data_IF_931347887345
#
_entry.id   IF_931347887345
#
_cell.length_a   1.000
_cell.length_b   1.000
_cell.length_c   1.000
_cell.angle_alpha   90.00
_cell.angle_beta   90.00
_cell.angle_gamma   90.00
#
_symmetry.space_group_name_H-M   'P 1'
#
loop_
_entity.id
_entity.type
_entity.pdbx_description
1 polymer ?
#
# COMPACT_ATOMS: atom_id res chain seq x y z
N UNK A 1 6.37 5.33 0.78
CA UNK A 1 5.03 6.74 0.79
C UNK A 1 5.71 7.61 1.99
N UNK A 2 5.14 8.72 1.95
CA UNK A 2 5.56 9.62 2.91
C UNK A 2 4.40 9.32 3.92
N UNK A 3 4.74 9.66 5.50
CA UNK A 3 3.77 9.82 6.41
C UNK A 3 2.58 10.20 6.17
N UNK A 4 1.48 9.88 6.95
CA UNK A 4 0.22 10.60 6.81
C UNK A 4 -0.56 10.53 5.52
N UNK A 5 -0.16 9.17 4.36
CA UNK A 5 -0.77 9.48 3.05
C UNK A 5 -2.10 8.20 3.68
N UNK A 6 -2.11 7.63 4.68
CA UNK A 6 -3.14 6.95 4.89
C UNK A 6 -2.93 5.23 4.78
N UNK A 7 -1.02 4.76 4.88
CA UNK A 7 -0.53 3.00 4.42
C UNK A 7 -1.42 2.35 5.43
N UNK A 8 -1.54 2.78 6.88
CA UNK A 8 -2.24 2.16 7.77
C UNK A 8 -3.72 1.73 7.50
N UNK A 9 -4.06 2.71 6.97
CA UNK A 9 -5.42 2.75 6.44
C UNK A 9 -6.31 1.69 5.71
N UNK A 10 -5.25 1.95 4.83
CA UNK A 10 -5.67 0.99 3.27
C UNK A 10 -5.17 0.13 3.63
N UNK A 11 -3.95 -0.45 4.76
CA UNK A 11 -4.02 -1.84 4.84
C UNK A 11 -4.78 -2.94 5.72
N UNK A 12 -5.02 -2.23 6.56
CA UNK A 12 -6.48 -2.67 6.68
C UNK A 12 -7.49 -2.50 6.08
N UNK A 13 -8.33 -1.96 5.53
CA UNK A 13 -8.62 -1.62 4.72
C UNK A 13 -8.87 -2.96 3.37
N UNK A 14 -7.80 -3.40 2.75
CA UNK A 14 -7.00 -4.37 2.18
C UNK A 14 -7.42 -5.75 3.03
N UNK A 15 -7.46 -5.77 4.35
CA UNK A 15 -7.28 -6.94 5.38
C UNK A 15 -8.52 -7.61 5.38
N UNK A 16 -9.77 -6.68 5.09
CA UNK A 16 -11.28 -6.81 5.23
C UNK A 16 -11.87 -7.14 3.64
N UNK A 17 -10.97 -6.59 2.68
CA UNK A 17 -11.36 -7.45 1.37
C UNK A 17 -10.83 -8.77 1.05
N UNK A 18 -9.59 -8.51 1.68
CA UNK A 18 -9.60 -9.96 0.92
C UNK A 18 -10.00 -11.17 2.05
N UNK A 19 -10.48 -10.88 3.26
CA UNK A 19 -10.95 -11.71 4.16
C UNK A 19 -12.35 -12.22 3.83
N UNK A 20 -12.93 -10.63 3.45
CA UNK A 20 -14.65 -11.17 2.53
C UNK A 20 -14.59 -11.92 1.54
N UNK A 21 -13.59 -11.45 0.73
CA UNK A 21 -13.55 -12.17 -0.89
C UNK A 21 -12.69 -13.81 -0.90
N UNK A 22 -12.91 -14.07 0.19
CA UNK A 22 -12.16 -15.70 0.87
C UNK A 22 -10.99 -15.32 0.10
N UNK A 23 -9.59 -14.70 -0.28
CA UNK A 23 -8.81 -14.31 -1.07
C UNK A 23 -7.40 -14.96 0.23
N UNK A 24 -8.16 -14.70 1.60
CA UNK A 24 -6.75 -14.98 2.48
C UNK A 24 -8.21 -15.44 3.55
N UNK A 25 -7.51 -16.70 4.24
CA UNK A 25 -8.25 -16.93 5.41
C UNK A 25 -8.34 -16.64 7.09
N UNK A 26 -7.04 -16.65 7.02
CA UNK A 26 -6.31 -15.28 8.33
C UNK A 26 -5.64 -14.79 8.01
N UNK A 27 -5.42 -13.53 9.11
CA UNK A 27 -4.67 -12.54 9.06
C UNK A 27 -4.26 -12.19 10.09
N UNK A 28 -2.87 -12.26 10.33
CA UNK A 28 -1.92 -11.65 11.68
C UNK A 28 -1.56 -10.35 11.15
N UNK A 29 -2.35 -9.11 11.54
CA UNK A 29 -1.42 -7.80 11.50
C UNK A 29 -0.99 -7.36 12.80
N UNK A 30 0.33 -6.80 12.85
CA UNK A 30 1.31 -6.76 13.91
C UNK A 30 1.24 -5.13 13.70
N UNK A 31 0.61 -4.64 14.87
CA UNK A 31 0.38 -3.07 14.43
C UNK A 31 1.35 -2.24 15.48
N UNK A 32 3.15 -1.50 15.55
CA UNK A 32 3.89 -1.37 16.15
C UNK A 32 3.88 0.60 16.14
N UNK A 33 2.97 0.68 15.25
CA UNK A 33 2.72 2.32 14.97
C UNK A 33 1.42 2.94 15.81
N UNK A 34 0.07 2.28 15.72
CA UNK A 34 -1.17 3.04 16.15
C UNK A 34 -1.12 2.90 17.47
N UNK A 35 -1.78 4.13 18.42
CA UNK A 35 -2.09 3.98 19.71
C UNK A 35 -3.51 3.40 19.60
N UNK A 36 -3.89 2.67 21.27
CA UNK A 36 -5.70 2.56 21.21
C UNK A 36 -6.60 3.08 20.67
N UNK A 37 -6.51 4.09 20.63
CA UNK A 37 -7.18 5.55 20.33
C UNK A 37 -7.44 5.56 19.05
N UNK A 38 -6.52 5.41 17.99
CA UNK A 38 -6.15 5.48 16.55
C UNK A 38 -6.96 4.29 16.47
N UNK A 39 -7.32 2.99 16.85
CA UNK A 39 -7.40 1.63 16.29
C UNK A 39 -8.85 1.90 17.18
N UNK A 40 -9.68 2.82 17.67
CA UNK A 40 -11.05 3.27 18.03
C UNK A 40 -11.75 3.61 17.38
N UNK A 41 -10.70 5.34 16.64
CA UNK A 41 -11.22 6.09 15.67
C UNK A 41 -11.20 5.24 14.58
N UNK A 42 -10.78 4.37 13.47
CA UNK A 42 -10.33 3.77 12.66
C UNK A 42 -11.58 2.58 12.56
N UNK A 43 -12.51 2.37 13.46
CA UNK A 43 -13.07 1.28 13.59
C UNK A 43 -12.71 0.20 13.38
N UNK A 44 -11.60 -0.61 13.86
CA UNK A 44 -10.75 -1.58 13.68
C UNK A 44 -11.58 -3.25 14.98
N UNK A 45 -12.12 -2.50 15.96
CA UNK A 45 -12.87 -3.31 16.60
C UNK A 45 -14.07 -4.35 15.93
N UNK A 46 -14.55 -3.16 14.85
CA UNK A 46 -15.95 -4.13 14.69
C UNK A 46 -15.38 -4.85 13.36
N UNK A 47 -13.89 -4.57 12.76
CA UNK A 47 -13.80 -5.44 11.61
C UNK A 47 -12.89 -6.54 12.22
N UNK A 48 -12.48 -6.69 13.62
CA UNK A 48 -12.23 -7.64 14.37
C UNK A 48 -13.31 -8.15 14.97
N UNK A 49 -14.10 -8.09 15.18
CA UNK A 49 -15.75 -8.82 15.70
C UNK A 49 -16.08 -9.48 14.24
N UNK A 50 -16.31 -8.68 13.08
CA UNK A 50 -16.62 -9.81 12.28
C UNK A 50 -16.20 -10.92 11.75
N UNK A 51 -14.67 -10.80 12.00
CA UNK A 51 -14.07 -11.45 11.50
C UNK A 51 -12.99 -12.62 12.67
N UNK A 52 -13.73 -12.52 13.95
CA UNK A 52 -13.08 -13.17 15.47
C UNK A 52 -12.05 -13.90 15.27
N UNK A 53 -11.93 -15.14 14.54
CA UNK A 53 -11.14 -16.57 14.47
C UNK A 53 -10.10 -16.26 12.95
N UNK A 54 -10.58 -15.14 12.06
CA UNK A 54 -9.65 -14.97 11.40
C UNK A 54 -8.66 -13.59 11.24
N UNK A 55 -9.26 -12.74 11.85
CA UNK A 55 -8.55 -11.44 11.91
C UNK A 55 -7.66 -11.57 13.36
N UNK A 56 -6.22 -11.71 13.54
CA UNK A 56 -5.91 -11.44 14.49
C UNK A 56 -4.60 -9.93 15.00
N UNK A 57 -5.31 -9.53 15.50
CA UNK A 57 -4.64 -7.71 15.09
C UNK A 57 -3.86 -7.40 16.52
N UNK A 58 -3.12 -7.32 16.62
CA UNK A 58 -1.50 -6.82 18.11
C UNK A 58 -1.71 -6.02 17.60
N UNK A 59 -1.54 -5.20 19.15
CA UNK A 59 -0.67 -3.39 19.75
C UNK A 59 0.14 -3.97 20.34
N UNK A 60 1.10 -2.65 20.62
CA UNK A 60 2.03 -2.56 21.93
C UNK A 60 3.06 -3.72 21.55
N UNK A 61 3.55 -4.22 20.28
CA UNK A 61 4.16 -5.95 20.62
C UNK A 61 5.67 -4.95 21.61
N UNK A 62 6.08 -6.36 22.19
CA UNK A 62 6.71 -6.88 22.73
C UNK A 62 7.68 -7.12 21.79
N UNK A 63 9.33 -6.92 21.93
CA UNK A 63 10.24 -8.18 20.46
C UNK A 63 9.54 -9.31 21.34
N UNK A 64 9.63 -9.87 22.57
CA UNK A 64 9.35 -11.16 22.87
C UNK A 64 8.00 -11.89 22.06
N UNK A 65 7.05 -10.92 22.34
CA UNK A 65 5.81 -11.29 21.41
C UNK A 65 5.98 -11.29 20.07
N UNK A 66 6.70 -10.73 19.28
CA UNK A 66 6.99 -10.80 17.89
C UNK A 66 7.63 -12.21 17.53
N UNK A 67 8.83 -12.40 18.34
CA UNK A 67 9.22 -13.46 17.96
C UNK A 67 9.46 -14.66 18.65
N UNK A 68 7.99 -14.72 19.03
CA UNK A 68 7.26 -15.97 19.92
C UNK A 68 6.15 -16.00 18.39
N UNK A 69 5.67 -15.28 18.19
CA UNK A 69 5.08 -15.30 17.04
C UNK A 69 5.72 -15.96 15.55
N UNK A 70 6.40 -15.29 15.45
CA UNK A 70 7.26 -15.90 14.18
C UNK A 70 7.75 -17.58 14.25
N UNK A 71 7.88 -17.69 16.08
CA UNK A 71 8.54 -18.90 16.04
C UNK A 71 7.08 -20.14 15.84
N UNK A 72 6.46 -19.85 16.29
CA UNK A 72 5.09 -20.49 16.29
C UNK A 72 4.71 -20.91 15.17
N UNK A 73 4.90 -19.42 14.39
CA UNK A 73 4.55 -19.80 12.85
C UNK A 73 5.52 -20.67 11.64
N UNK A 74 6.71 -20.74 12.24
CA UNK A 74 7.78 -21.38 11.89
C UNK A 74 7.47 -23.16 11.80
N UNK A 75 8.06 -23.32 10.41
CA UNK A 75 7.30 -25.15 10.01
C UNK A 75 6.05 -25.22 10.20
N UNK A 76 4.73 -24.28 9.68
CA UNK A 76 3.90 -24.34 9.29
C UNK A 76 3.60 -24.07 8.30
N UNK A 77 2.59 -25.26 6.90
CA UNK A 77 2.25 -24.14 6.13
C UNK A 77 1.10 -23.29 6.37
N UNK A 78 1.84 -22.07 5.67
CA UNK A 78 0.93 -20.70 5.86
C UNK A 78 0.33 -20.51 4.69
N UNK A 79 -0.09 -21.07 3.40
CA UNK A 79 -1.09 -20.81 2.49
C UNK A 79 -2.25 -20.34 3.39
N UNK A 80 -3.00 -19.07 2.28
CA UNK A 80 -3.83 -18.34 2.90
C UNK A 80 -3.23 -17.48 4.32
N UNK A 81 -2.55 -17.22 4.45
CA UNK A 81 -2.35 -16.46 5.48
C UNK A 81 -2.00 -15.34 5.11
N UNK A 82 -2.40 -14.33 5.68
CA UNK A 82 -1.51 -12.63 5.27
C UNK A 82 -1.04 -12.01 6.61
N UNK A 83 0.22 -12.26 6.47
CA UNK A 83 1.25 -11.26 7.61
C UNK A 83 1.55 -9.52 7.36
N UNK A 84 0.98 -8.83 8.08
CA UNK A 84 1.20 -7.81 7.99
C UNK A 84 1.94 -7.16 8.97
N UNK A 85 3.08 -5.89 8.52
CA UNK A 85 3.80 -5.53 9.57
C UNK A 85 3.77 -3.84 9.10
N UNK A 86 2.98 -3.01 10.61
CA UNK A 86 2.57 -1.69 10.69
C UNK A 86 3.45 -1.27 11.54
N UNK A 87 4.45 -0.50 11.55
CA UNK A 87 5.72 -0.40 10.04
C UNK A 87 6.48 -0.95 10.31
N UNK A 88 7.39 -2.00 9.42
CA UNK A 88 8.70 -3.21 9.57
C UNK A 88 9.64 -2.11 10.44
N UNK A 89 10.01 -0.95 10.66
CA UNK A 89 11.10 -0.06 11.16
C UNK A 89 10.85 -0.77 13.31
N UNK A 90 9.56 -0.74 13.35
CA UNK A 90 9.49 -1.28 15.20
C UNK A 90 9.68 -2.91 15.13
N UNK A 91 9.80 -3.66 13.81
CA UNK A 91 10.49 -5.33 13.92
C UNK A 91 11.81 -5.27 13.87
N UNK A 92 12.64 -4.02 13.64
CA UNK A 92 14.21 -4.26 13.30
C UNK A 92 14.53 -4.21 15.05
N UNK A 93 15.37 -5.80 15.35
CA UNK A 93 16.41 -5.71 16.71
C UNK A 93 17.62 -4.99 16.55
N UNK A 94 17.67 -3.19 17.22
CA UNK A 94 19.07 -2.50 16.28
C UNK A 94 18.60 -1.59 15.90
N UNK A 95 19.71 -1.02 15.26
CA UNK A 95 19.72 -0.07 14.03
C UNK A 95 18.86 -0.41 12.78
N UNK A 96 17.95 0.49 12.43
CA UNK A 96 17.40 1.00 10.91
C UNK A 96 18.21 0.96 9.92
N UNK A 97 19.45 1.62 10.12
CA UNK A 97 20.40 1.84 9.44
C UNK A 97 21.72 0.52 9.42
N UNK A 98 21.69 0.41 9.91
CA UNK A 98 22.29 -0.93 9.83
C UNK A 98 21.83 -2.21 9.17
N UNK A 99 22.60 -2.40 7.78
CA UNK A 99 22.46 -3.77 7.12
C UNK A 99 22.09 -5.17 7.79
N UNK A 100 23.14 -5.21 8.65
CA UNK A 100 23.08 -6.57 9.49
C UNK A 100 21.51 -6.89 10.09
N UNK A 101 21.24 -5.89 11.03
CA UNK A 101 19.98 -5.73 11.71
C UNK A 101 18.90 -5.81 10.93
N UNK A 102 19.01 -5.07 9.79
CA UNK A 102 18.09 -5.06 8.88
C UNK A 102 17.66 -6.36 7.85
N UNK A 103 19.20 -6.86 7.73
CA UNK A 103 18.92 -8.68 7.19
C UNK A 103 18.63 -9.68 8.00
N UNK A 104 18.61 -9.51 9.14
CA UNK A 104 18.27 -10.40 10.19
C UNK A 104 16.92 -10.64 9.94
N UNK A 105 16.29 -9.59 9.96
CA UNK A 105 14.63 -9.53 9.56
C UNK A 105 14.14 -9.60 8.68
N UNK A 106 14.90 -9.75 7.73
CA UNK A 106 14.51 -9.92 6.32
C UNK A 106 14.60 -11.21 6.18
N UNK A 107 15.64 -12.24 6.79
CA UNK A 107 15.79 -13.58 6.60
C UNK A 107 14.23 -14.31 7.45
N UNK A 108 14.17 -13.47 8.50
CA UNK A 108 12.56 -14.08 9.23
C UNK A 108 11.32 -14.00 8.36
N UNK A 109 11.28 -12.80 7.71
CA UNK A 109 10.08 -12.47 6.60
C UNK A 109 10.31 -13.53 5.61
N UNK A 110 11.73 -14.27 4.94
CA UNK A 110 11.77 -14.83 4.04
C UNK A 110 11.44 -16.26 4.36
N UNK A 111 11.65 -16.89 5.60
CA UNK A 111 11.18 -18.03 6.22
C UNK A 111 9.73 -17.97 6.26
N UNK A 112 8.98 -17.11 6.62
CA UNK A 112 7.30 -17.07 6.70
C UNK A 112 7.03 -17.16 4.89
N UNK A 113 7.86 -16.37 4.13
CA UNK A 113 7.38 -16.51 2.81
C UNK A 113 7.75 -17.94 2.10
N UNK A 114 8.25 -18.34 2.58
CA UNK A 114 9.42 -19.99 2.01
C UNK A 114 8.63 -20.54 2.28
N UNK A 115 7.45 -20.16 3.73
CA UNK A 115 6.46 -21.57 4.46
C UNK A 115 4.94 -21.08 3.92
N UNK A 116 4.90 -20.31 2.86
CA UNK A 116 3.71 -20.01 1.69
C UNK A 116 3.13 -18.86 2.18
N UNK A 117 3.28 -18.27 3.48
CA UNK A 117 2.80 -16.70 3.47
C UNK A 117 2.79 -15.76 2.82
N UNK A 118 1.72 -15.11 2.50
CA UNK A 118 1.56 -13.72 2.04
C UNK A 118 2.01 -12.49 3.51
N UNK A 119 3.46 -11.88 2.96
CA UNK A 119 3.79 -11.44 3.75
C UNK A 119 3.49 -9.65 3.21
N UNK A 120 3.43 -8.74 3.69
CA UNK A 120 3.06 -6.77 3.85
C UNK A 120 4.02 -6.49 4.68
N UNK A 121 5.08 -5.43 4.16
CA UNK A 121 5.10 -4.67 5.58
C UNK A 121 5.05 -3.11 5.17
N UNK A 122 4.68 -2.60 5.68
CA UNK A 122 4.70 -1.11 5.64
C UNK A 122 5.87 -0.06 6.03
N UNK A 123 6.04 0.88 4.98
CA UNK A 123 7.62 1.03 5.16
C UNK A 123 7.81 2.89 4.68
N UNK A 124 8.04 3.42 5.37
CA UNK A 124 7.82 4.80 5.44
C UNK A 124 9.07 4.97 4.34
N UNK A 125 9.01 6.40 3.51
CA UNK A 125 9.88 7.17 2.16
C UNK A 125 10.27 8.20 3.08
N UNK A 126 12.05 8.58 2.38
CA UNK A 126 12.82 9.50 3.17
C UNK A 126 11.99 11.02 2.73
N UNK A 127 11.98 11.84 3.67
CA UNK A 127 11.14 13.22 3.08
C UNK A 127 12.48 13.80 2.22
N UNK A 128 13.79 13.38 2.10
CA UNK A 128 14.54 14.72 1.58
C UNK A 128 15.06 14.57 0.10
N UNK A 129 14.87 13.28 -0.42
CA UNK A 129 15.16 12.52 -1.99
C UNK A 129 14.21 12.56 -2.83
N UNK A 130 14.58 13.15 -4.15
CA UNK A 130 13.43 12.89 -5.06
C UNK A 130 14.35 11.31 -6.04
N UNK A 131 15.41 10.99 -5.72
CA UNK A 131 15.88 10.48 -6.35
C UNK A 131 15.00 8.92 -6.11
N UNK A 132 14.67 7.93 -6.59
CA UNK A 132 13.97 6.78 -6.43
C UNK A 132 14.86 5.37 -5.89
N UNK A 133 16.26 5.39 -5.85
CA UNK A 133 17.05 4.63 -5.13
C UNK A 133 17.59 5.07 -4.13
N UNK A 134 17.13 6.16 -3.41
CA UNK A 134 17.48 6.68 -1.90
C UNK A 134 15.79 6.90 -1.13
N UNK A 135 14.63 6.79 -2.14
CA UNK A 135 13.24 6.74 -1.26
C UNK A 135 12.91 5.89 -0.63
N UNK A 136 13.92 5.08 0.27
CA UNK A 136 13.56 4.33 1.16
C UNK A 136 14.27 4.79 2.58
N UNK A 137 13.69 5.09 4.11
CA UNK A 137 14.02 5.14 4.80
C UNK A 137 15.11 4.20 5.28
N UNK A 138 16.40 4.42 5.42
CA UNK A 138 16.84 3.30 6.32
C UNK A 138 18.04 2.45 5.19
N UNK A 139 18.40 1.21 5.79
CA UNK A 139 19.63 0.33 4.71
C UNK A 139 18.65 -0.22 3.09
N UNK A 140 19.10 -0.03 2.49
CA UNK A 140 18.88 -1.16 0.70
C UNK A 140 18.79 -2.41 0.77
N UNK A 141 18.86 -2.77 2.29
CA UNK A 141 18.90 -4.34 2.63
C UNK A 141 17.11 -4.32 2.38
N UNK A 142 15.93 -3.44 2.52
CA UNK A 142 14.91 -3.84 2.16
C UNK A 142 14.83 -4.25 0.74
N UNK A 143 15.44 -3.45 -0.09
CA UNK A 143 14.69 -3.01 -1.30
C UNK A 143 15.24 -5.01 -1.71
N UNK A 144 16.41 -5.58 -0.88
CA UNK A 144 16.92 -6.26 -1.95
C UNK A 144 16.33 -7.59 -2.07
N UNK A 145 15.85 -7.94 -0.88
CA UNK A 145 14.60 -9.14 -0.25
C UNK A 145 13.76 -9.17 -0.74
N UNK A 146 12.90 -8.15 -1.22
CA UNK A 146 11.33 -8.41 -1.59
C UNK A 146 11.07 -8.69 -3.02
N UNK A 147 10.07 -8.92 -3.20
CA UNK A 147 9.27 -9.24 -4.63
C UNK A 147 8.78 -8.35 -5.10
N UNK A 148 7.69 -7.60 -4.17
CA UNK A 148 6.95 -6.39 -5.08
C UNK A 148 7.11 -5.32 -4.46
N UNK A 149 7.18 -4.32 -4.88
CA UNK A 149 6.82 -2.98 -3.60
C UNK A 149 6.39 -2.04 -4.90
N UNK A 150 5.79 -1.48 -3.73
CA UNK A 150 4.33 -0.05 -4.13
C UNK A 150 4.47 0.81 -3.40
N UNK A 151 4.47 1.92 -4.43
CA UNK A 151 4.56 3.39 -3.23
C UNK A 151 2.95 3.49 -3.50
N UNK A 152 1.93 3.80 -2.41
CA UNK A 152 0.71 4.54 -1.87
C UNK A 152 1.11 6.30 -2.64
N UNK A 153 0.14 6.67 -3.53
CA UNK A 153 -0.41 8.19 -3.14
C UNK A 153 -1.79 7.87 -3.04
N UNK A 154 -2.21 9.26 -2.83
CA UNK A 154 -3.58 10.05 -2.15
C UNK A 154 -3.80 10.81 -3.65
N UNK A 155 -4.93 10.60 -4.56
CA UNK A 155 -5.48 11.78 -5.11
C UNK A 155 -6.85 12.17 -4.22
N UNK A 156 -6.26 13.79 -3.89
CA UNK A 156 -7.44 14.35 -2.54
C UNK A 156 -8.61 14.55 -3.90
N UNK A 157 -8.24 15.21 -5.07
CA UNK A 157 -9.88 15.26 -5.90
C UNK A 157 -10.51 14.61 -6.32
N UNK A 158 -10.18 13.17 -6.56
CA UNK A 158 -10.66 12.31 -6.62
C UNK A 158 -11.15 11.28 -5.83
N UNK A 159 -10.28 11.67 -4.00
CA UNK A 159 -10.51 11.07 -3.05
C UNK A 159 -10.09 9.27 -3.23
N UNK A 160 -9.20 9.14 -4.13
CA UNK A 160 -8.82 7.49 -4.11
C UNK A 160 -7.20 7.68 -4.00
N UNK A 161 -6.67 6.36 -3.59
CA UNK A 161 -5.35 5.31 -2.99
C UNK A 161 -5.10 5.02 -4.55
N UNK A 162 -3.85 5.42 -4.82
CA UNK A 162 -3.05 4.58 -5.98
C UNK A 162 -1.92 3.87 -5.65
N UNK A 163 -1.69 2.63 -6.01
CA UNK A 163 -0.84 1.68 -5.99
C UNK A 163 0.51 1.84 -6.88
N UNK A 164 1.23 2.86 -6.99
CA UNK A 164 2.09 2.44 -8.47
C UNK A 164 3.34 1.72 -8.19
N UNK A 165 3.36 0.58 -9.04
CA UNK A 165 4.39 -0.33 -8.42
C UNK A 165 5.77 0.24 -9.13
N UNK A 166 6.47 -0.53 -7.62
CA UNK A 166 8.25 0.33 -7.54
C UNK A 166 9.49 -0.43 -8.33
N UNK A 167 8.54 -2.34 -7.43
CA UNK A 167 9.47 -3.38 -7.67
C UNK A 167 8.77 -4.16 -8.16
N UNK A 168 8.85 -4.89 -9.01
CA UNK A 168 8.47 -6.26 -9.71
C UNK A 168 9.35 -7.09 -9.95
N UNK A 169 9.87 -8.24 -9.48
CA UNK A 169 10.73 -9.65 -9.86
C UNK A 169 10.03 -10.54 -10.51
N UNK A 170 8.35 -10.60 -10.74
CA UNK A 170 7.90 -11.66 -11.39
C UNK A 170 7.10 -11.04 -12.68
N UNK A 171 7.36 -9.92 -13.14
CA UNK A 171 6.49 -9.34 -13.68
C UNK A 171 4.93 -9.25 -13.52
N UNK A 172 4.28 -9.56 -12.52
CA UNK A 172 2.93 -9.14 -11.89
C UNK A 172 2.20 -8.15 -11.64
N UNK A 173 2.51 -7.21 -11.04
CA UNK A 173 2.21 -6.41 -10.68
C UNK A 173 1.44 -5.35 -11.80
N UNK A 174 0.19 -4.83 -11.59
CA UNK A 174 -0.32 -4.16 -11.89
C UNK A 174 -0.97 -2.60 -11.16
N UNK A 175 -1.14 -1.82 -11.72
CA UNK A 175 -1.34 -0.18 -11.72
C UNK A 175 -2.80 -0.35 -11.09
N UNK A 176 -3.16 -0.17 -9.99
CA UNK A 176 -4.07 -0.61 -9.33
C UNK A 176 -4.56 0.83 -8.30
N UNK A 177 -6.10 1.07 -8.35
CA UNK A 177 -6.84 2.29 -7.52
C UNK A 177 -7.65 2.09 -6.70
N UNK A 178 -7.84 2.30 -5.44
CA UNK A 178 -8.81 2.32 -4.95
C UNK A 178 -9.65 3.38 -4.06
N UNK A 179 -11.05 3.45 -4.47
CA UNK A 179 -11.51 4.39 -3.21
C UNK A 179 -11.82 3.88 -2.11
N UNK A 180 -11.51 4.34 -1.10
CA UNK A 180 -11.81 3.66 0.27
C UNK A 180 -13.14 4.35 0.95
N UNK A 181 -13.58 3.90 1.75
CA UNK A 181 -14.93 4.40 2.82
C UNK A 181 -14.56 3.95 4.14
N UNK A 182 -15.71 5.27 4.81
CA UNK A 182 -14.93 5.13 6.25
C UNK A 182 -15.65 3.54 7.22
N UNK A 183 -16.27 2.80 6.51
CA UNK A 183 -16.56 1.42 7.18
C UNK A 183 -15.04 0.55 6.91
N UNK A 184 -14.17 0.96 6.65
CA UNK A 184 -13.01 0.35 6.02
C UNK A 184 -13.41 -0.51 4.95
N UNK A 185 -13.90 -0.32 3.88
CA UNK A 185 -14.35 -0.96 2.45
C UNK A 185 -13.36 -0.41 1.42
N UNK A 186 -12.66 -1.12 0.91
CA UNK A 186 -12.22 -0.48 -0.87
C UNK A 186 -13.21 -0.62 -2.16
N UNK A 187 -13.10 -0.27 -2.36
CA UNK A 187 -13.74 -0.21 -3.87
C UNK A 187 -12.38 0.04 -5.38
N UNK A 188 -12.63 -0.97 -5.73
CA UNK A 188 -11.67 -0.85 -6.60
C UNK A 188 -11.87 0.12 -7.97
N UNK A 189 -11.21 1.07 -8.77
CA UNK A 189 -11.60 2.04 -9.52
C UNK A 189 -10.65 2.16 -11.04
N UNK A 190 -11.05 2.60 -11.91
CA UNK A 190 -9.98 2.72 -12.63
C UNK A 190 -8.97 3.23 -13.00
N UNK A 191 -7.83 2.97 -13.13
CA UNK A 191 -6.25 3.93 -12.86
C UNK A 191 -6.44 5.10 -13.31
N UNK A 192 -6.63 5.32 -14.51
CA UNK A 192 -6.41 6.46 -15.30
C UNK A 192 -7.34 7.33 -14.73
N UNK A 193 -8.35 7.24 -14.29
CA UNK A 193 -9.64 7.96 -13.73
C UNK A 193 -8.93 8.43 -12.03
N UNK A 194 -8.19 7.63 -11.66
CA UNK A 194 -8.08 7.59 -10.40
C UNK A 194 -6.64 8.61 -10.22
N UNK A 195 -5.61 8.91 -11.40
CA UNK A 195 -4.25 9.58 -11.00
C UNK A 195 -4.41 10.67 -12.08
N UNK A 196 -5.67 11.31 -12.22
CA UNK A 196 -5.82 12.53 -13.67
C UNK A 196 -5.88 13.65 -12.55
N UNK A 197 -5.32 14.23 -12.43
CA UNK A 197 -5.55 16.06 -12.04
C UNK A 197 -7.01 16.34 -12.23
N UNK A 198 -7.09 17.51 -11.30
CA UNK A 198 -7.95 18.81 -12.29
C UNK A 198 -7.34 19.37 -13.34
N UNK A 199 -6.15 20.08 -13.54
CA UNK A 199 -5.56 20.09 -14.93
C UNK A 199 -5.98 19.45 -16.14
N UNK A 200 -5.94 17.63 -15.52
CA UNK A 200 -6.02 16.79 -16.78
C UNK A 200 -7.38 16.75 -17.19
N UNK A 201 -7.96 16.91 -16.29
CA UNK A 201 -9.81 16.88 -16.64
C UNK A 201 -10.12 18.22 -17.03
N UNK A 202 -9.35 19.41 -16.92
CA UNK A 202 -9.75 20.66 -17.67
C UNK A 202 -9.33 20.33 -19.15
N UNK A 203 -8.29 20.21 -19.32
CA UNK A 203 -7.39 20.17 -21.01
C UNK A 203 -8.66 19.00 -21.07
N UNK A 204 -9.10 18.10 -20.60
CA UNK A 204 -9.76 16.77 -22.00
C UNK A 204 -11.39 17.14 -21.90
N UNK A 205 -11.62 18.61 -21.16
CA UNK A 205 -13.05 18.85 -21.40
C UNK A 205 -12.89 19.58 -22.51
N UNK A 206 -11.69 21.08 -22.22
CA UNK A 206 -11.33 21.66 -23.25
C UNK A 206 -11.06 20.67 -24.72
N UNK A 207 -10.43 19.96 -24.66
CA UNK A 207 -10.38 19.02 -26.24
C UNK A 207 -11.97 18.66 -26.73
N UNK A 208 -12.56 17.87 -25.48
CA UNK A 208 -13.53 16.95 -26.19
C UNK A 208 -14.94 18.36 -26.54
N UNK A 209 -15.30 19.33 -25.66
CA UNK A 209 -15.76 20.67 -26.19
C UNK A 209 -15.26 21.01 -27.75
N UNK A 210 -14.14 21.32 -28.05
CA UNK A 210 -13.47 21.35 -28.93
C UNK A 210 -13.88 20.49 -30.47
N UNK A 211 -13.38 19.35 -30.10
CA UNK A 211 -14.02 18.19 -31.04
C UNK A 211 -15.18 18.15 -31.15
N UNK A 212 -16.14 18.51 -30.47
CA UNK A 212 -17.92 18.86 -30.30
C UNK A 212 -18.14 19.99 -31.83
N UNK A 213 -17.56 20.89 -31.25
CA UNK A 213 -17.82 22.00 -32.04
C UNK A 213 -17.29 22.26 -33.68
N UNK A 214 -16.52 21.37 -33.76
CA UNK A 214 -15.66 21.74 -34.90
C UNK A 214 -16.11 20.69 -36.09
N UNK A 215 -16.72 21.43 -37.38
CA UNK A 215 -17.65 21.13 -38.11
C UNK A 215 -16.91 20.01 -39.05
N UNK A 216 -15.64 19.45 -39.26
CA UNK A 216 -15.11 18.10 -39.31
C UNK A 216 -14.22 17.78 -38.36
N UNK A 217 -13.20 16.10 -38.30
CA UNK A 217 -13.01 15.71 -37.35
C UNK A 217 -11.93 16.46 -37.69
N UNK A 218 -11.43 17.48 -36.52
CA UNK A 218 -9.77 17.82 -36.18
C UNK A 218 -8.52 17.08 -36.25
N UNK A 219 -7.67 17.39 -36.60
CA UNK A 219 -6.49 17.24 -36.50
C UNK A 219 -5.70 17.36 -35.33
N UNK A 220 -4.64 16.73 -35.05
CA UNK A 220 -4.03 16.66 -33.98
C UNK A 220 -3.61 18.35 -33.80
N UNK A 221 -2.78 19.08 -34.75
CA UNK A 221 -2.35 20.46 -34.58
C UNK A 221 -3.25 21.51 -34.86
N UNK A 222 -5.02 21.36 -34.82
CA UNK A 222 -5.67 21.82 -34.57
C UNK A 222 -5.67 22.06 -32.86
N UNK A 223 -5.79 20.82 -32.69
CA UNK A 223 -6.19 20.46 -30.76
C UNK A 223 -5.10 20.90 -30.23
N UNK A 224 -4.17 20.79 -30.96
CA UNK A 224 -2.58 21.21 -29.83
C UNK A 224 -2.85 22.86 -29.90
N UNK A 225 -2.97 23.61 -31.04
CA UNK A 225 -3.08 25.55 -31.31
C UNK A 225 -4.42 25.43 -30.10
N UNK A 226 -5.55 24.88 -30.10
CA UNK A 226 -6.48 25.07 -29.62
C UNK A 226 -6.05 25.05 -28.15
N UNK A 227 -5.38 24.06 -27.48
CA UNK A 227 -4.96 24.00 -26.14
C UNK A 227 -3.79 25.40 -25.90
N UNK A 228 -2.90 25.82 -26.79
CA UNK A 228 -1.88 26.95 -26.44
C UNK A 228 -2.68 28.48 -26.92
N UNK A 229 -3.58 28.31 -27.39
CA UNK A 229 -4.53 29.64 -27.31
C UNK A 229 -5.28 30.03 -25.78
N UNK A 230 -5.72 28.77 -25.34
CA UNK A 230 -6.47 28.99 -23.78
C UNK A 230 -5.24 28.91 -22.84
N UNK A 231 -4.07 28.80 -23.04
CA UNK A 231 -3.27 28.99 -21.13
C UNK A 231 -2.56 29.57 -21.50
#
# INVERSE_FOLDING_TARGET
SRPGIGKSLISVALCNMLLRDGKIKRVFYLDGDNSSTTIKSRNIESIKDKYKNQLNYFIELSDLNFYTIINQLKNKDLSDILIVFDSIKNFINGDRNSHKDVNDLMKKLKELRNNSATVIFLHHQNKLNKDFNSAFAGSSAFMEDISLAYELKKNNDKQTYIFHPLKDRNNISSRIAFKYKNDNTLTEVDYNYAVETKEDSEIKELIISFIKNHKDKPIYSEILKHLVDYG
#
